data_IF_424841781749
#
_entry.id   IF_424841781749
#
_cell.length_a   1.000
_cell.length_b   1.000
_cell.length_c   1.000
_cell.angle_alpha   90.00
_cell.angle_beta   90.00
_cell.angle_gamma   90.00
#
_symmetry.space_group_name_H-M   'P 1'
#
loop_
_entity.id
_entity.type
_entity.pdbx_description
1 polymer ?
2 non-polymer ?
3 water ?
#
# COMPACT_ATOMS: atom_id res chain seq x y z
N UNK A 1 18.21 -2.46 18.96
CA UNK A 1 18.19 -3.97 19.03
C UNK A 1 18.67 -4.65 17.74
N UNK A 2 18.47 -4.00 16.57
CA UNK A 2 19.06 -4.39 15.29
C UNK A 2 18.17 -5.09 14.28
N UNK A 3 17.50 -4.32 13.40
CA UNK A 3 16.50 -4.94 12.55
C UNK A 3 17.07 -5.67 11.31
N UNK A 4 18.18 -5.18 10.77
CA UNK A 4 18.74 -5.79 9.55
C UNK A 4 19.13 -7.24 9.79
N UNK A 5 19.90 -7.49 10.85
CA UNK A 5 20.33 -8.88 11.13
C UNK A 5 19.19 -9.78 11.58
N UNK A 6 18.19 -9.20 12.23
CA UNK A 6 17.00 -9.96 12.56
C UNK A 6 16.23 -10.42 11.30
N UNK A 7 16.05 -9.52 10.32
CA UNK A 7 15.43 -9.94 9.07
C UNK A 7 16.31 -10.93 8.28
N UNK A 8 17.62 -10.83 8.42
CA UNK A 8 18.51 -11.82 7.81
C UNK A 8 18.22 -13.27 8.25
N UNK A 9 17.91 -13.47 9.54
CA UNK A 9 17.54 -14.79 10.05
C UNK A 9 16.37 -15.39 9.31
N UNK A 10 15.35 -14.58 9.04
CA UNK A 10 14.19 -14.99 8.26
C UNK A 10 14.61 -15.46 6.88
N UNK A 11 15.44 -14.66 6.24
CA UNK A 11 15.91 -14.96 4.88
C UNK A 11 16.76 -16.24 4.88
N UNK A 12 17.68 -16.31 5.84
CA UNK A 12 18.66 -17.41 5.92
C UNK A 12 18.03 -18.78 6.16
N UNK A 13 16.88 -18.78 6.82
CA UNK A 13 16.25 -20.06 7.13
C UNK A 13 15.39 -20.60 5.99
N UNK A 14 15.16 -19.76 4.98
CA UNK A 14 14.22 -20.11 3.91
C UNK A 14 14.82 -20.05 2.51
N UNK A 15 15.57 -18.99 2.24
CA UNK A 15 16.01 -18.65 0.88
C UNK A 15 17.33 -19.30 0.48
N UNK A 16 18.17 -19.55 1.47
CA UNK A 16 19.56 -19.94 1.26
C UNK A 16 19.71 -21.43 1.59
N UNK A 17 20.27 -22.23 0.65
CA UNK A 17 20.84 -21.91 -0.66
C UNK A 17 19.90 -22.14 -1.84
N UNK A 18 18.59 -22.27 -1.55
CA UNK A 18 17.58 -22.64 -2.57
C UNK A 18 17.52 -21.64 -3.72
N UNK A 19 17.63 -20.34 -3.39
CA UNK A 19 17.47 -19.29 -4.41
C UNK A 19 18.64 -18.32 -4.46
N UNK A 20 18.99 -17.89 -5.68
CA UNK A 20 19.95 -16.82 -5.91
C UNK A 20 19.32 -15.52 -5.41
N UNK A 21 19.85 -15.02 -4.30
CA UNK A 21 19.16 -14.00 -3.52
C UNK A 21 19.94 -12.69 -3.42
N UNK A 22 19.27 -11.57 -3.67
CA UNK A 22 19.86 -10.24 -3.39
C UNK A 22 19.04 -9.59 -2.29
N UNK A 23 19.70 -8.78 -1.47
CA UNK A 23 19.05 -8.21 -0.30
C UNK A 23 19.53 -6.77 -0.20
N UNK A 24 18.59 -5.86 -0.07
CA UNK A 24 18.94 -4.47 0.15
C UNK A 24 18.20 -3.90 1.36
N UNK A 25 18.93 -3.20 2.23
CA UNK A 25 18.30 -2.44 3.33
C UNK A 25 18.61 -0.98 3.15
N UNK A 26 17.54 -0.16 3.09
CA UNK A 26 17.70 1.27 2.76
C UNK A 26 17.01 2.11 3.83
N UNK A 27 17.69 3.14 4.34
CA UNK A 27 17.04 4.02 5.31
C UNK A 27 17.28 3.61 6.76
N UNK A 28 16.72 4.39 7.70
CA UNK A 28 17.06 4.26 9.13
C UNK A 28 16.26 3.16 9.81
N UNK A 29 16.59 1.91 9.50
CA UNK A 29 15.83 0.79 10.02
C UNK A 29 15.88 0.71 11.55
N UNK A 30 16.88 1.37 12.16
CA UNK A 30 16.98 1.40 13.64
C UNK A 30 15.85 2.17 14.33
N UNK A 31 15.14 3.04 13.61
CA UNK A 31 14.01 3.80 14.20
C UNK A 31 12.65 3.08 14.15
N UNK A 32 12.59 1.91 13.52
CA UNK A 32 11.36 1.12 13.42
C UNK A 32 11.03 0.57 14.84
N UNK A 33 9.84 0.88 15.37
CA UNK A 33 9.44 0.38 16.71
C UNK A 33 9.19 -1.11 16.74
N UNK A 34 9.02 -1.68 17.93
CA UNK A 34 8.88 -3.14 18.07
C UNK A 34 7.67 -3.73 17.34
N UNK A 35 6.52 -3.06 17.39
CA UNK A 35 5.32 -3.57 16.77
C UNK A 35 5.48 -3.65 15.23
N UNK A 36 6.06 -2.60 14.63
CA UNK A 36 6.22 -2.53 13.19
C UNK A 36 7.35 -3.48 12.75
N UNK A 37 8.40 -3.58 13.56
CA UNK A 37 9.47 -4.57 13.33
C UNK A 37 8.94 -6.00 13.29
N UNK A 38 7.99 -6.30 14.19
CA UNK A 38 7.34 -7.61 14.24
C UNK A 38 6.50 -7.87 13.00
N UNK A 39 5.79 -6.83 12.55
CA UNK A 39 5.03 -6.97 11.30
C UNK A 39 5.97 -7.22 10.13
N UNK A 40 7.04 -6.43 10.03
CA UNK A 40 7.96 -6.55 8.89
C UNK A 40 8.57 -7.97 8.83
N UNK A 41 8.96 -8.48 9.98
CA UNK A 41 9.49 -9.84 10.08
C UNK A 41 8.48 -10.91 9.60
N UNK A 42 7.23 -10.81 10.06
CA UNK A 42 6.18 -11.75 9.67
C UNK A 42 5.84 -11.65 8.17
N UNK A 43 5.82 -10.43 7.63
CA UNK A 43 5.55 -10.22 6.20
C UNK A 43 6.66 -10.85 5.34
N UNK A 44 7.90 -10.54 5.68
CA UNK A 44 9.07 -11.13 5.01
C UNK A 44 9.07 -12.65 5.02
N UNK A 45 8.81 -13.25 6.19
CA UNK A 45 8.69 -14.69 6.33
C UNK A 45 7.67 -15.28 5.36
N UNK A 46 6.47 -14.70 5.35
CA UNK A 46 5.43 -15.17 4.43
C UNK A 46 5.82 -15.00 2.98
N UNK A 47 6.36 -13.81 2.64
CA UNK A 47 6.74 -13.47 1.26
C UNK A 47 7.83 -14.39 0.75
N UNK A 48 8.84 -14.62 1.60
CA UNK A 48 9.93 -15.50 1.23
C UNK A 48 9.49 -16.96 1.15
N UNK A 49 8.65 -17.42 2.08
CA UNK A 49 8.16 -18.79 2.00
C UNK A 49 7.40 -19.02 0.70
N UNK A 50 6.58 -18.03 0.35
CA UNK A 50 5.79 -18.06 -0.87
C UNK A 50 6.64 -18.17 -2.12
N UNK A 51 7.69 -17.36 -2.20
CA UNK A 51 8.61 -17.37 -3.34
C UNK A 51 9.28 -18.74 -3.49
N UNK A 52 9.76 -19.30 -2.38
CA UNK A 52 10.43 -20.58 -2.35
C UNK A 52 9.50 -21.73 -2.79
N UNK A 53 8.19 -21.57 -2.59
CA UNK A 53 7.25 -22.60 -3.00
C UNK A 53 6.92 -22.56 -4.50
N UNK A 54 7.33 -21.51 -5.20
CA UNK A 54 7.14 -21.42 -6.65
C UNK A 54 8.08 -22.37 -7.38
N UNK A 55 7.51 -23.35 -8.07
CA UNK A 55 8.31 -24.43 -8.70
C UNK A 55 9.41 -23.93 -9.64
N UNK A 56 9.14 -22.89 -10.40
CA UNK A 56 10.12 -22.46 -11.38
C UNK A 56 11.06 -21.31 -10.92
N UNK A 57 10.98 -20.95 -9.64
CA UNK A 57 11.86 -19.88 -9.11
C UNK A 57 13.32 -20.30 -8.98
N UNK A 58 14.21 -19.42 -9.41
CA UNK A 58 15.63 -19.58 -9.21
C UNK A 58 16.25 -18.39 -8.47
N UNK A 59 15.56 -17.26 -8.45
CA UNK A 59 16.11 -16.00 -7.95
C UNK A 59 15.09 -15.19 -7.14
N UNK A 60 15.62 -14.34 -6.26
CA UNK A 60 14.83 -13.66 -5.26
C UNK A 60 15.50 -12.34 -5.00
N UNK A 61 14.72 -11.26 -5.00
CA UNK A 61 15.24 -9.94 -4.67
C UNK A 61 14.42 -9.35 -3.55
N UNK A 62 15.11 -9.02 -2.45
CA UNK A 62 14.48 -8.47 -1.24
C UNK A 62 14.93 -7.03 -1.01
N UNK A 63 13.96 -6.16 -0.78
CA UNK A 63 14.22 -4.78 -0.43
C UNK A 63 13.41 -4.42 0.80
N UNK A 64 14.08 -4.06 1.88
CA UNK A 64 13.37 -3.57 3.06
C UNK A 64 13.89 -2.18 3.33
N UNK A 65 13.00 -1.22 3.50
CA UNK A 65 13.45 0.16 3.63
C UNK A 65 12.58 0.98 4.54
N UNK A 66 13.15 2.10 4.99
CA UNK A 66 12.39 3.14 5.65
C UNK A 66 12.59 4.37 4.76
N UNK A 67 11.52 4.89 4.20
CA UNK A 67 11.62 5.98 3.23
C UNK A 67 10.28 6.69 3.14
N UNK A 68 10.31 7.89 2.58
CA UNK A 68 9.10 8.72 2.45
C UNK A 68 8.19 8.16 1.35
N UNK A 69 6.91 8.02 1.68
CA UNK A 69 5.89 7.61 0.73
C UNK A 69 4.85 8.71 0.70
N UNK A 70 4.18 8.87 -0.44
CA UNK A 70 2.90 9.59 -0.41
C UNK A 70 1.79 8.60 -0.05
N UNK A 71 0.86 9.01 0.81
CA UNK A 71 -0.26 8.15 1.22
C UNK A 71 -1.58 8.91 1.05
N UNK A 72 -2.54 8.30 0.37
CA UNK A 72 -3.87 8.88 0.22
C UNK A 72 -4.84 7.96 0.92
N UNK A 73 -5.53 8.51 1.91
CA UNK A 73 -6.47 7.74 2.68
C UNK A 73 -7.83 8.41 2.60
N UNK A 74 -8.87 7.62 2.33
CA UNK A 74 -10.23 8.17 2.19
C UNK A 74 -11.22 7.21 2.88
N UNK A 75 -12.00 7.75 3.80
CA UNK A 75 -12.93 6.94 4.61
C UNK A 75 -14.33 7.54 4.52
N UNK A 76 -15.33 6.69 4.27
CA UNK A 76 -16.70 7.20 4.27
C UNK A 76 -17.56 6.21 5.02
N UNK A 77 -18.71 6.65 5.50
CA UNK A 77 -19.62 5.79 6.28
C UNK A 77 -20.84 5.34 5.48
N UNK A 78 -20.73 5.29 4.15
CA UNK A 78 -21.83 4.88 3.28
C UNK A 78 -22.10 3.39 3.35
N UNK A 79 -23.24 2.95 2.79
CA UNK A 79 -23.61 1.53 2.87
C UNK A 79 -23.71 0.89 1.48
N UNK A 80 -23.64 -0.44 1.42
CA UNK A 80 -23.65 -1.17 0.14
C UNK A 80 -22.29 -1.30 -0.52
N UNK A 81 -22.24 -1.78 -1.76
CA UNK A 81 -20.97 -2.03 -2.44
C UNK A 81 -20.33 -0.70 -2.85
N UNK A 82 -19.17 -0.36 -2.26
CA UNK A 82 -18.46 0.86 -2.69
C UNK A 82 -17.97 0.73 -4.11
N UNK A 83 -18.03 1.83 -4.84
CA UNK A 83 -17.45 1.88 -6.17
C UNK A 83 -16.01 1.40 -6.17
N UNK A 84 -15.30 1.56 -5.04
CA UNK A 84 -13.87 1.24 -4.95
C UNK A 84 -13.59 -0.24 -5.15
N UNK A 85 -14.55 -1.07 -4.77
CA UNK A 85 -14.35 -2.51 -4.85
C UNK A 85 -14.96 -3.21 -6.07
N UNK A 86 -15.53 -2.46 -7.01
CA UNK A 86 -15.99 -3.04 -8.26
C UNK A 86 -14.81 -3.42 -9.15
N UNK A 87 -15.07 -4.17 -10.22
CA UNK A 87 -13.99 -4.58 -11.13
C UNK A 87 -13.23 -3.36 -11.69
N UNK A 88 -13.96 -2.32 -12.10
CA UNK A 88 -13.31 -1.16 -12.69
C UNK A 88 -12.66 -0.28 -11.61
N UNK A 89 -13.28 -0.23 -10.44
CA UNK A 89 -12.71 0.49 -9.28
C UNK A 89 -11.35 -0.05 -8.89
N UNK A 90 -11.28 -1.36 -8.68
CA UNK A 90 -10.02 -2.04 -8.34
C UNK A 90 -8.98 -1.97 -9.46
N UNK A 91 -9.43 -2.13 -10.71
CA UNK A 91 -8.57 -1.98 -11.86
C UNK A 91 -7.80 -0.66 -11.88
N UNK A 92 -8.51 0.46 -11.72
CA UNK A 92 -7.85 1.78 -11.72
C UNK A 92 -6.83 1.88 -10.57
N UNK A 93 -7.22 1.45 -9.38
CA UNK A 93 -6.30 1.47 -8.23
C UNK A 93 -5.05 0.62 -8.46
N UNK A 94 -5.27 -0.61 -8.91
CA UNK A 94 -4.18 -1.56 -9.18
C UNK A 94 -3.22 -1.00 -10.24
N UNK A 95 -3.77 -0.46 -11.32
CA UNK A 95 -2.96 0.10 -12.39
C UNK A 95 -2.05 1.22 -11.88
N UNK A 96 -2.63 2.17 -11.14
CA UNK A 96 -1.89 3.32 -10.61
C UNK A 96 -0.87 2.86 -9.59
N UNK A 97 -1.27 1.94 -8.71
CA UNK A 97 -0.32 1.39 -7.75
C UNK A 97 0.85 0.75 -8.49
N UNK A 98 0.57 -0.09 -9.50
CA UNK A 98 1.67 -0.73 -10.26
C UNK A 98 2.54 0.29 -10.95
N UNK A 99 1.93 1.26 -11.62
CA UNK A 99 2.68 2.35 -12.27
C UNK A 99 3.60 3.08 -11.29
N UNK A 100 3.10 3.36 -10.09
CA UNK A 100 3.86 4.11 -9.09
C UNK A 100 4.80 3.27 -8.22
N UNK A 101 4.80 1.95 -8.41
CA UNK A 101 5.63 1.08 -7.60
C UNK A 101 5.11 1.05 -6.16
N UNK A 102 3.81 1.23 -6.03
CA UNK A 102 3.16 1.27 -4.73
C UNK A 102 2.17 0.13 -4.51
N UNK A 103 1.19 0.41 -3.67
CA UNK A 103 0.29 -0.58 -3.10
C UNK A 103 -0.99 0.11 -2.59
N UNK A 104 -2.03 -0.66 -2.35
CA UNK A 104 -3.30 -0.09 -1.89
C UNK A 104 -4.14 -1.16 -1.18
N UNK A 105 -5.04 -0.72 -0.33
CA UNK A 105 -6.03 -1.65 0.19
C UNK A 105 -7.37 -0.95 0.27
N UNK A 106 -8.42 -1.70 -0.03
CA UNK A 106 -9.77 -1.26 0.23
C UNK A 106 -10.39 -2.22 1.24
N UNK A 107 -10.81 -1.68 2.40
CA UNK A 107 -11.62 -2.42 3.38
C UNK A 107 -13.06 -1.93 3.39
N UNK A 108 -14.01 -2.86 3.44
CA UNK A 108 -15.33 -2.56 4.00
C UNK A 108 -15.16 -2.73 5.50
N UNK A 109 -15.45 -1.68 6.25
CA UNK A 109 -15.28 -1.68 7.68
C UNK A 109 -16.50 -2.34 8.35
N UNK A 110 -16.25 -3.31 9.24
CA UNK A 110 -17.33 -4.11 9.83
C UNK A 110 -18.41 -3.22 10.47
N UNK A 111 -17.95 -2.11 11.07
CA UNK A 111 -18.82 -1.16 11.76
C UNK A 111 -19.49 -0.12 10.85
N UNK A 112 -19.35 -0.28 9.54
CA UNK A 112 -20.00 0.59 8.58
C UNK A 112 -19.03 1.44 7.80
N UNK A 113 -19.18 1.42 6.48
CA UNK A 113 -18.40 2.26 5.57
C UNK A 113 -17.23 1.60 4.85
N UNK A 114 -16.43 2.44 4.20
CA UNK A 114 -15.35 2.00 3.32
C UNK A 114 -14.08 2.81 3.60
N UNK A 115 -12.97 2.10 3.76
CA UNK A 115 -11.68 2.74 3.91
C UNK A 115 -10.88 2.39 2.66
N UNK A 116 -10.18 3.39 2.14
CA UNK A 116 -9.29 3.22 1.01
C UNK A 116 -7.98 3.86 1.41
N UNK A 117 -6.91 3.13 1.18
CA UNK A 117 -5.57 3.64 1.36
C UNK A 117 -4.72 3.26 0.17
N UNK A 118 -4.01 4.24 -0.38
CA UNK A 118 -3.13 4.04 -1.53
C UNK A 118 -1.81 4.76 -1.22
N UNK A 119 -0.68 4.10 -1.46
CA UNK A 119 0.61 4.69 -1.11
C UNK A 119 1.62 4.28 -2.14
N UNK A 120 2.67 5.09 -2.27
CA UNK A 120 3.72 4.82 -3.24
C UNK A 120 4.95 5.63 -2.81
N UNK A 121 6.15 5.11 -3.11
CA UNK A 121 7.36 5.78 -2.68
C UNK A 121 7.61 7.05 -3.52
N UNK A 122 8.17 8.09 -2.89
CA UNK A 122 8.62 9.29 -3.63
C UNK A 122 9.70 8.97 -4.65
N UNK A 123 10.60 8.06 -4.30
CA UNK A 123 11.63 7.56 -5.23
C UNK A 123 11.80 6.04 -5.19
N UNK B 1 2.00 23.15 -10.79
CA UNK B 1 0.96 23.25 -9.73
C UNK B 1 1.25 22.22 -8.64
N UNK B 2 1.38 22.67 -7.38
CA UNK B 2 1.67 21.81 -6.24
C UNK B 2 0.64 20.70 -6.08
N UNK B 3 1.05 19.61 -5.43
CA UNK B 3 0.15 18.47 -5.19
C UNK B 3 -1.10 18.88 -4.41
N UNK B 4 -0.89 19.55 -3.27
CA UNK B 4 -2.04 19.94 -2.45
C UNK B 4 -3.10 20.70 -3.26
N UNK B 5 -2.69 21.76 -3.96
CA UNK B 5 -3.58 22.52 -4.85
C UNK B 5 -4.37 21.61 -5.80
N UNK B 6 -3.67 20.66 -6.43
CA UNK B 6 -4.29 19.76 -7.40
C UNK B 6 -5.35 18.87 -6.78
N UNK B 7 -5.06 18.36 -5.60
CA UNK B 7 -5.99 17.48 -4.89
C UNK B 7 -7.18 18.27 -4.37
N UNK B 8 -6.93 19.49 -3.89
CA UNK B 8 -8.03 20.35 -3.48
C UNK B 8 -8.96 20.78 -4.60
N UNK B 9 -8.44 20.92 -5.82
CA UNK B 9 -9.32 21.16 -6.97
C UNK B 9 -10.29 19.98 -7.17
N UNK B 10 -9.77 18.77 -7.09
CA UNK B 10 -10.59 17.54 -7.14
C UNK B 10 -11.65 17.55 -6.05
N UNK B 11 -11.23 17.82 -4.81
CA UNK B 11 -12.17 17.89 -3.70
C UNK B 11 -13.25 18.95 -3.92
N UNK B 12 -12.83 20.16 -4.33
CA UNK B 12 -13.75 21.25 -4.60
C UNK B 12 -14.78 20.84 -5.65
N UNK B 13 -14.35 20.13 -6.69
CA UNK B 13 -15.27 19.69 -7.77
C UNK B 13 -16.27 18.63 -7.30
N UNK B 14 -15.86 17.77 -6.36
CA UNK B 14 -16.67 16.59 -6.03
C UNK B 14 -17.37 16.59 -4.67
N UNK B 15 -16.79 17.27 -3.68
CA UNK B 15 -17.39 17.28 -2.36
C UNK B 15 -18.69 18.03 -2.40
N UNK B 16 -19.63 17.58 -1.58
CA UNK B 16 -20.95 18.19 -1.48
C UNK B 16 -21.33 18.27 0.01
N UNK B 17 -22.13 19.27 0.40
CA UNK B 17 -22.46 19.41 1.82
C UNK B 17 -23.14 18.21 2.49
N UNK B 18 -23.75 17.30 1.74
CA UNK B 18 -24.44 16.12 2.32
C UNK B 18 -23.50 15.19 3.12
N UNK B 19 -22.26 15.09 2.66
CA UNK B 19 -21.22 14.37 3.38
C UNK B 19 -20.42 15.44 4.05
N UNK B 20 -20.35 15.39 5.37
CA UNK B 20 -19.49 16.29 6.10
C UNK B 20 -18.03 15.90 5.81
N UNK B 21 -17.25 16.86 5.32
CA UNK B 21 -15.96 16.54 4.72
C UNK B 21 -14.82 17.23 5.44
N UNK B 22 -13.80 16.44 5.76
CA UNK B 22 -12.57 16.92 6.41
C UNK B 22 -11.42 16.44 5.55
N UNK B 23 -10.48 17.34 5.25
CA UNK B 23 -9.24 17.02 4.50
C UNK B 23 -8.05 17.50 5.31
N UNK B 24 -7.08 16.62 5.52
CA UNK B 24 -5.88 16.97 6.27
C UNK B 24 -4.67 16.62 5.43
N UNK B 25 -3.81 17.62 5.22
CA UNK B 25 -2.54 17.42 4.56
C UNK B 25 -1.41 17.54 5.58
N UNK B 26 -0.46 16.60 5.55
CA UNK B 26 0.71 16.70 6.41
C UNK B 26 1.94 16.20 5.66
N UNK B 27 3.09 16.76 5.97
CA UNK B 27 4.33 16.31 5.33
C UNK B 27 4.67 17.15 4.11
N UNK B 28 5.87 16.92 3.53
CA UNK B 28 6.37 17.74 2.41
C UNK B 28 5.74 17.34 1.07
N UNK B 29 4.45 17.64 0.90
CA UNK B 29 3.76 17.38 -0.37
C UNK B 29 4.42 18.11 -1.54
N UNK B 30 5.10 19.22 -1.25
CA UNK B 30 5.67 20.02 -2.32
C UNK B 30 6.80 19.28 -3.05
N UNK B 31 7.33 18.21 -2.44
CA UNK B 31 8.44 17.52 -3.08
C UNK B 31 8.00 16.39 -4.01
N UNK B 32 6.71 16.07 -4.00
CA UNK B 32 6.18 14.99 -4.86
C UNK B 32 6.31 15.39 -6.32
N UNK B 33 6.91 14.54 -7.15
CA UNK B 33 7.12 14.86 -8.57
C UNK B 33 5.81 14.78 -9.38
N UNK B 34 5.83 15.30 -10.60
CA UNK B 34 4.61 15.44 -11.40
C UNK B 34 3.92 14.12 -11.74
N UNK B 35 4.70 13.08 -12.03
CA UNK B 35 4.11 11.81 -12.42
C UNK B 35 3.40 11.19 -11.20
N UNK B 36 4.07 11.19 -10.06
CA UNK B 36 3.46 10.62 -8.84
C UNK B 36 2.23 11.45 -8.43
N UNK B 37 2.38 12.77 -8.44
CA UNK B 37 1.26 13.70 -8.15
C UNK B 37 0.08 13.38 -9.04
N UNK B 38 0.34 13.12 -10.33
CA UNK B 38 -0.73 12.73 -11.23
C UNK B 38 -1.43 11.44 -10.81
N UNK B 39 -0.66 10.45 -10.38
CA UNK B 39 -1.26 9.18 -9.93
C UNK B 39 -2.12 9.39 -8.69
N UNK B 40 -1.61 10.18 -7.75
CA UNK B 40 -2.35 10.50 -6.50
C UNK B 40 -3.67 11.19 -6.78
N UNK B 41 -3.65 12.11 -7.75
CA UNK B 41 -4.84 12.84 -8.24
C UNK B 41 -5.88 11.88 -8.79
N UNK B 42 -5.46 10.98 -9.68
CA UNK B 42 -6.35 10.01 -10.27
C UNK B 42 -7.00 9.11 -9.19
N UNK B 43 -6.18 8.68 -8.24
CA UNK B 43 -6.65 7.86 -7.13
C UNK B 43 -7.66 8.62 -6.27
N UNK B 44 -7.32 9.84 -5.85
CA UNK B 44 -8.24 10.63 -5.03
C UNK B 44 -9.55 10.93 -5.72
N UNK B 45 -9.48 11.24 -7.01
CA UNK B 45 -10.68 11.44 -7.80
C UNK B 45 -11.57 10.21 -7.73
N UNK B 46 -10.99 9.03 -7.93
CA UNK B 46 -11.78 7.79 -7.81
C UNK B 46 -12.37 7.61 -6.41
N UNK B 47 -11.51 7.74 -5.40
CA UNK B 47 -11.96 7.52 -4.02
C UNK B 47 -13.03 8.52 -3.55
N UNK B 48 -12.86 9.80 -3.89
CA UNK B 48 -13.86 10.81 -3.50
C UNK B 48 -15.16 10.63 -4.29
N UNK B 49 -15.07 10.37 -5.60
CA UNK B 49 -16.27 10.13 -6.43
C UNK B 49 -17.10 8.97 -5.88
N UNK B 50 -16.41 7.89 -5.52
CA UNK B 50 -17.08 6.71 -5.01
C UNK B 50 -17.65 6.92 -3.60
N UNK B 51 -16.97 7.74 -2.79
CA UNK B 51 -17.50 8.10 -1.46
C UNK B 51 -18.80 8.87 -1.57
N UNK B 52 -18.80 9.92 -2.39
CA UNK B 52 -19.99 10.75 -2.63
C UNK B 52 -21.18 9.92 -3.20
N UNK B 53 -20.85 8.87 -3.96
CA UNK B 53 -21.87 8.00 -4.57
C UNK B 53 -22.35 6.90 -3.60
N UNK B 54 -21.68 6.77 -2.45
CA UNK B 54 -21.89 5.65 -1.55
C UNK B 54 -23.18 5.92 -0.73
N UNK B 55 -24.19 5.06 -0.95
CA UNK B 55 -25.53 5.21 -0.37
C UNK B 55 -25.54 5.65 1.08
N UNK B 56 -26.26 6.74 1.35
CA UNK B 56 -26.54 7.22 2.71
C UNK B 56 -25.34 7.69 3.52
N UNK B 57 -24.20 7.90 2.87
CA UNK B 57 -23.02 8.47 3.54
C UNK B 57 -23.32 9.83 4.16
N UNK B 58 -22.74 10.06 5.33
CA UNK B 58 -22.90 11.32 6.04
C UNK B 58 -21.54 11.98 6.29
N UNK B 59 -20.45 11.25 6.07
CA UNK B 59 -19.12 11.82 6.30
C UNK B 59 -18.03 11.27 5.38
N UNK B 60 -17.01 12.09 5.20
CA UNK B 60 -15.92 11.78 4.31
C UNK B 60 -14.68 12.38 4.97
N UNK B 61 -13.70 11.54 5.28
CA UNK B 61 -12.46 12.00 5.86
C UNK B 61 -11.34 11.66 4.87
N UNK B 62 -10.58 12.67 4.50
CA UNK B 62 -9.49 12.50 3.54
C UNK B 62 -8.18 12.89 4.20
N UNK B 63 -7.20 12.01 4.16
CA UNK B 63 -5.89 12.31 4.76
C UNK B 63 -4.87 12.06 3.67
N UNK B 64 -4.10 13.09 3.33
CA UNK B 64 -3.03 12.91 2.35
C UNK B 64 -1.74 13.36 3.03
N UNK B 65 -0.72 12.49 3.01
CA UNK B 65 0.51 12.79 3.72
C UNK B 65 1.69 12.34 2.91
N UNK B 66 2.85 12.93 3.21
CA UNK B 66 4.15 12.38 2.78
C UNK B 66 4.83 12.13 4.09
N UNK B 67 5.21 10.88 4.34
CA UNK B 67 5.69 10.48 5.65
C UNK B 67 6.53 9.19 5.51
N UNK B 68 7.37 8.94 6.51
CA UNK B 68 8.22 7.74 6.49
C UNK B 68 7.39 6.50 6.71
N UNK B 69 7.55 5.53 5.80
CA UNK B 69 6.95 4.22 5.93
C UNK B 69 8.05 3.17 6.06
N UNK B 70 7.71 2.03 6.65
CA UNK B 70 8.50 0.84 6.44
C UNK B 70 7.92 0.14 5.21
N UNK B 71 8.81 -0.38 4.36
CA UNK B 71 8.41 -1.03 3.11
C UNK B 71 9.15 -2.36 3.01
N UNK B 72 8.41 -3.41 2.68
CA UNK B 72 8.97 -4.72 2.43
C UNK B 72 8.54 -5.10 1.03
N UNK B 73 9.54 -5.29 0.16
CA UNK B 73 9.28 -5.69 -1.21
C UNK B 73 10.06 -6.96 -1.53
N UNK B 74 9.36 -7.92 -2.13
CA UNK B 74 9.94 -9.21 -2.45
C UNK B 74 9.54 -9.62 -3.87
N UNK B 75 10.52 -9.83 -4.72
CA UNK B 75 10.29 -10.16 -6.13
C UNK B 75 10.96 -11.50 -6.39
N UNK B 76 10.22 -12.42 -6.99
CA UNK B 76 10.86 -13.65 -7.44
C UNK B 76 10.46 -13.98 -8.86
N UNK B 77 11.24 -14.83 -9.52
CA UNK B 77 10.97 -15.15 -10.92
C UNK B 77 9.99 -16.31 -11.14
N UNK B 78 9.45 -16.86 -10.05
CA UNK B 78 8.41 -17.90 -10.14
C UNK B 78 7.00 -17.35 -9.97
N UNK B 79 6.02 -18.22 -10.21
CA UNK B 79 4.59 -17.91 -10.03
C UNK B 79 3.93 -19.09 -9.30
N UNK B 80 3.04 -18.83 -8.36
CA UNK B 80 2.39 -19.92 -7.60
C UNK B 80 1.33 -20.63 -8.41
N UNK B 81 1.34 -21.96 -8.43
CA UNK B 81 0.35 -22.77 -9.18
C UNK B 81 -1.09 -22.46 -8.77
N UNK B 82 -1.28 -22.14 -7.48
CA UNK B 82 -2.63 -21.98 -6.90
C UNK B 82 -3.01 -20.54 -6.60
N UNK B 83 -2.27 -19.60 -7.19
CA UNK B 83 -2.51 -18.19 -6.96
C UNK B 83 -1.29 -17.49 -6.40
N UNK B 84 -1.32 -16.17 -6.43
CA UNK B 84 -0.18 -15.33 -6.04
C UNK B 84 0.19 -15.45 -4.56
N UNK B 85 -0.72 -16.02 -3.77
CA UNK B 85 -0.54 -16.28 -2.34
C UNK B 85 -1.62 -17.27 -1.86
N UNK B 86 -1.31 -18.07 -0.84
CA UNK B 86 -2.34 -18.92 -0.24
C UNK B 86 -3.38 -18.04 0.45
N UNK B 87 -4.60 -18.56 0.55
CA UNK B 87 -5.69 -17.91 1.26
C UNK B 87 -5.31 -17.33 2.64
N UNK B 88 -4.68 -18.16 3.47
CA UNK B 88 -4.30 -17.78 4.84
C UNK B 88 -3.00 -16.95 4.89
N UNK B 89 -2.29 -16.93 3.77
CA UNK B 89 -1.15 -16.03 3.60
C UNK B 89 -1.63 -14.62 3.30
N UNK B 90 -2.59 -14.50 2.39
CA UNK B 90 -3.27 -13.23 2.08
C UNK B 90 -3.91 -12.65 3.33
N UNK B 91 -4.68 -13.48 4.05
CA UNK B 91 -5.31 -13.07 5.30
C UNK B 91 -4.32 -12.46 6.28
N UNK B 92 -3.18 -13.13 6.45
CA UNK B 92 -2.19 -12.71 7.44
C UNK B 92 -1.64 -11.33 7.11
N UNK B 93 -1.10 -11.17 5.90
CA UNK B 93 -0.49 -9.91 5.52
C UNK B 93 -1.53 -8.78 5.40
N UNK B 94 -2.72 -9.11 4.91
CA UNK B 94 -3.82 -8.14 4.88
C UNK B 94 -4.23 -7.67 6.27
N UNK B 95 -4.43 -8.61 7.18
CA UNK B 95 -4.72 -8.24 8.57
C UNK B 95 -3.62 -7.36 9.17
N UNK B 96 -2.36 -7.70 8.93
CA UNK B 96 -1.24 -6.89 9.47
C UNK B 96 -1.18 -5.49 8.87
N UNK B 97 -1.40 -5.40 7.57
CA UNK B 97 -1.56 -4.12 6.88
C UNK B 97 -2.66 -3.29 7.56
N UNK B 98 -3.82 -3.91 7.76
CA UNK B 98 -4.94 -3.24 8.44
C UNK B 98 -4.54 -2.77 9.84
N UNK B 99 -3.91 -3.65 10.61
CA UNK B 99 -3.42 -3.33 11.96
C UNK B 99 -2.41 -2.19 11.96
N UNK B 100 -1.51 -2.19 10.98
CA UNK B 100 -0.43 -1.20 10.89
C UNK B 100 -0.88 0.13 10.28
N UNK B 101 -2.11 0.16 9.76
CA UNK B 101 -2.59 1.32 9.03
C UNK B 101 -1.89 1.40 7.68
N UNK B 102 -1.55 0.25 7.12
CA UNK B 102 -0.78 0.22 5.88
C UNK B 102 -1.51 -0.43 4.73
N UNK B 103 -0.74 -0.93 3.77
CA UNK B 103 -1.29 -1.42 2.51
C UNK B 103 -0.45 -2.57 2.07
N UNK B 104 -1.03 -3.42 1.24
CA UNK B 104 -0.39 -4.65 0.85
C UNK B 104 -0.87 -5.02 -0.54
N UNK B 105 0.04 -5.37 -1.44
CA UNK B 105 -0.33 -5.86 -2.76
C UNK B 105 0.55 -7.05 -3.13
N UNK B 106 -0.03 -8.03 -3.80
CA UNK B 106 0.70 -9.21 -4.29
C UNK B 106 0.16 -9.48 -5.67
N UNK B 107 1.05 -9.74 -6.61
CA UNK B 107 0.62 -9.91 -7.97
C UNK B 107 1.53 -10.82 -8.77
N UNK B 108 0.93 -11.47 -9.76
CA UNK B 108 1.67 -12.14 -10.78
C UNK B 108 2.03 -11.06 -11.78
N UNK B 109 3.33 -10.85 -12.00
CA UNK B 109 3.79 -9.76 -12.84
C UNK B 109 3.53 -9.99 -14.33
N UNK B 110 3.04 -8.93 -15.02
CA UNK B 110 2.66 -8.95 -16.43
C UNK B 110 3.48 -9.86 -17.33
N UNK B 111 4.81 -9.87 -17.15
CA UNK B 111 5.71 -10.68 -17.98
C UNK B 111 6.53 -11.70 -17.18
N UNK B 112 5.96 -12.31 -16.14
CA UNK B 112 6.68 -13.37 -15.41
C UNK B 112 7.08 -12.96 -13.99
N UNK B 113 7.02 -13.92 -13.08
CA UNK B 113 7.42 -13.70 -11.69
C UNK B 113 6.34 -13.14 -10.79
N UNK B 114 6.69 -13.00 -9.51
CA UNK B 114 5.76 -12.56 -8.49
C UNK B 114 6.32 -11.36 -7.77
N UNK B 115 5.45 -10.38 -7.54
CA UNK B 115 5.85 -9.20 -6.77
C UNK B 115 4.97 -9.07 -5.53
N UNK B 116 5.60 -8.74 -4.41
CA UNK B 116 4.87 -8.55 -3.16
C UNK B 116 5.36 -7.26 -2.55
N UNK B 117 4.44 -6.39 -2.15
CA UNK B 117 4.81 -5.14 -1.47
C UNK B 117 3.94 -4.89 -0.28
N UNK B 118 4.55 -4.43 0.79
CA UNK B 118 3.84 -4.19 2.02
C UNK B 118 4.44 -2.94 2.65
N UNK B 119 3.61 -1.98 3.01
CA UNK B 119 4.13 -0.74 3.59
C UNK B 119 3.20 -0.24 4.67
N UNK B 120 3.76 0.40 5.69
CA UNK B 120 2.96 0.97 6.77
C UNK B 120 3.72 2.13 7.35
N UNK B 121 3.00 3.12 7.88
CA UNK B 121 3.66 4.29 8.44
C UNK B 121 4.44 3.97 9.72
N UNK B 122 5.57 4.64 9.88
CA UNK B 122 6.36 4.55 11.10
C UNK B 122 5.58 4.88 12.33
N UNK B 123 4.70 5.87 12.22
CA UNK B 123 3.95 6.33 13.37
C UNK B 123 2.45 6.13 13.18
N UNK B 124 1.89 5.28 14.03
CA UNK B 124 0.46 4.90 14.08
C UNK B 124 -0.18 4.62 12.71
#
# INVERSE_FOLDING_TARGET
TGLRHRLDKVIDQLAIPALHTTVQYTGPLSVVDTVLANHAEAVLREAVSNAVRHANATSLAINVSVEDDVRVEVVDDGVGISGDITESGLRNLRQRADDAGGEFTVENMPTGGTLLRWSAPLRL
TGLRHRLDKVIDQLAIPALHTTVQYTGPLSVVDTVLANHAEAVLREAVSNAVRHANATSLAINVSVEDDVRVEVVDDGVGISGDITESGLRNLRQRADDAGGEFTVENMPTGGTLLRWSAPLRL
#
